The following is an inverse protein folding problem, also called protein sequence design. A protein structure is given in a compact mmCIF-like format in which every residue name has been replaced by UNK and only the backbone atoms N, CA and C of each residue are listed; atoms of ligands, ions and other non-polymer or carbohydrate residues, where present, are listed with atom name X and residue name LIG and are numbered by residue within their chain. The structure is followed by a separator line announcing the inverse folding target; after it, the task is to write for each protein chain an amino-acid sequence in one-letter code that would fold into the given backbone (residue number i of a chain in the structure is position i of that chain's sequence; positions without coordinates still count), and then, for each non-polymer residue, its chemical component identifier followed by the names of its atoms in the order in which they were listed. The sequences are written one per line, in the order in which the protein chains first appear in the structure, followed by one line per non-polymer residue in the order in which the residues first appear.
data_IF_044520133912
#
_entry.id   IF_044520133912
#
_cell.length_a   1.000
_cell.length_b   1.000
_cell.length_c   1.000
_cell.angle_alpha   90.00
_cell.angle_beta   90.00
_cell.angle_gamma   90.00
#
_symmetry.space_group_name_H-M   'P 1'
#
loop_
_entity.id
_entity.type
_entity.pdbx_description
1 polymer ?
#
# COMPACT_ATOMS: atom_id res chain seq x y z
N UNK A 1 -29.25 7.68 -18.28
CA UNK A 1 -28.83 8.57 -17.11
C UNK A 1 -27.80 7.78 -16.20
N UNK A 2 -26.73 8.26 -15.94
CA UNK A 2 -25.80 7.04 -15.54
C UNK A 2 -26.26 8.04 -13.86
N UNK A 3 -26.24 6.46 -12.60
CA UNK A 3 -26.60 6.67 -11.40
C UNK A 3 -24.77 7.08 -10.98
N UNK A 4 -24.74 7.53 -10.02
CA UNK A 4 -23.34 7.58 -9.38
C UNK A 4 -23.61 7.42 -8.15
N UNK A 5 -22.48 5.70 -7.65
CA UNK A 5 -22.60 5.18 -6.39
C UNK A 5 -21.66 5.94 -5.59
N UNK A 6 -20.95 6.28 -4.77
CA UNK A 6 -20.18 6.58 -3.14
C UNK A 6 -19.92 5.27 -3.02
N UNK A 7 -18.52 4.49 -3.03
CA UNK A 7 -18.20 3.64 -2.49
C UNK A 7 -16.65 3.21 -2.03
N UNK A 8 -16.48 2.70 -0.46
CA UNK A 8 -15.21 2.67 0.07
C UNK A 8 -14.07 2.39 -1.38
N UNK A 9 -12.88 3.30 -2.09
CA UNK A 9 -11.96 2.83 -2.71
C UNK A 9 -11.12 1.56 -2.65
N UNK A 10 -10.71 1.48 -1.53
CA UNK A 10 -9.92 0.19 -0.78
C UNK A 10 -10.00 -0.98 -1.52
N UNK A 11 -11.37 -1.70 -0.85
CA UNK A 11 -11.79 -3.02 -2.20
C UNK A 11 -11.47 -2.84 -3.40
N UNK A 12 -12.16 -2.19 -4.04
CA UNK A 12 -12.16 -2.21 -5.38
C UNK A 12 -10.79 -1.63 -5.81
N UNK A 13 -9.55 -1.09 -5.40
CA UNK A 13 -8.30 -0.76 -5.95
C UNK A 13 -7.54 -2.54 -5.28
N UNK A 14 -8.03 -2.99 -4.36
CA UNK A 14 -7.42 -4.36 -3.49
C UNK A 14 -7.65 -5.62 -4.87
N UNK A 15 -9.24 -5.25 -5.25
CA UNK A 15 -9.50 -6.19 -6.59
C UNK A 15 -9.06 -6.31 -7.66
N UNK A 16 -8.83 -4.90 -8.04
CA UNK A 16 -8.21 -4.18 -9.44
C UNK A 16 -6.77 -4.92 -8.91
N UNK A 17 -6.41 -4.34 -8.48
CA UNK A 17 -4.56 -4.85 -8.71
C UNK A 17 -4.39 -6.36 -8.39
N UNK A 18 -4.95 -7.21 -7.85
CA UNK A 18 -4.87 -8.67 -7.19
C UNK A 18 -5.34 -9.11 -9.29
N UNK A 19 -6.51 -8.82 -9.73
CA UNK A 19 -6.51 -9.02 -10.81
C UNK A 19 -5.64 -8.67 -12.16
N UNK A 20 -5.04 -7.57 -11.90
CA UNK A 20 -4.05 -6.97 -13.08
C UNK A 20 -2.68 -8.00 -12.13
N UNK A 21 -2.19 -7.76 -11.19
CA UNK A 21 -1.40 -9.13 -11.10
C UNK A 21 -1.53 -10.62 -11.46
N UNK A 22 -2.43 -10.95 -11.28
CA UNK A 22 -2.90 -12.65 -11.68
C UNK A 22 -3.20 -12.14 -13.29
N UNK A 23 -3.35 -11.91 -13.97
CA UNK A 23 -2.94 -11.12 -15.54
C UNK A 23 -1.50 -11.42 -15.74
N UNK A 24 -0.75 -10.75 -15.06
CA UNK A 24 0.96 -11.04 -15.04
C UNK A 24 1.66 -11.93 -14.73
N UNK A 25 0.43 -12.88 -14.40
CA UNK A 25 1.45 -14.71 -14.00
C UNK A 25 1.50 -15.02 -12.68
N UNK A 26 1.01 -13.81 -11.46
CA UNK A 26 1.57 -14.04 -10.12
C UNK A 26 0.06 -15.40 -9.77
N UNK A 27 0.80 -15.80 -8.92
CA UNK A 27 -0.61 -16.81 -7.77
C UNK A 27 -1.47 -16.26 -7.12
N UNK A 28 -2.69 -16.71 -7.43
CA UNK A 28 -3.92 -16.04 -6.49
C UNK A 28 -3.44 -15.59 -5.18
N UNK A 29 -2.96 -15.76 -4.78
CA UNK A 29 -2.41 -15.68 -3.48
C UNK A 29 -1.67 -14.50 -2.97
N UNK A 30 -0.34 -14.86 -4.14
CA UNK A 30 0.14 -13.16 -4.48
C UNK A 30 -0.29 -12.00 -4.63
N UNK A 31 -0.99 -12.33 -5.65
CA UNK A 31 -2.06 -11.36 -6.39
C UNK A 31 -3.04 -10.56 -5.51
N UNK A 32 -3.31 -11.03 -4.40
CA UNK A 32 -4.50 -10.27 -3.03
C UNK A 32 -3.17 -9.83 -2.22
N UNK A 33 -2.11 -10.11 -2.27
CA UNK A 33 -0.81 -9.77 -1.24
C UNK A 33 -0.82 -8.51 -2.27
N UNK A 34 -0.41 -8.24 -3.12
CA UNK A 34 -0.04 -7.38 -3.94
C UNK A 34 -1.30 -6.37 -3.93
N UNK A 35 -2.67 -6.57 -4.42
CA UNK A 35 -3.79 -5.98 -4.00
C UNK A 35 -3.94 -5.06 -3.23
N UNK A 36 -3.62 -5.92 -1.51
CA UNK A 36 -3.46 -5.49 -0.58
C UNK A 36 -2.42 -4.28 -0.40
N UNK A 37 -1.51 -4.43 -0.44
CA UNK A 37 0.20 -3.36 -0.70
C UNK A 37 -0.37 -2.21 -1.56
N UNK A 38 -0.85 -2.13 -2.47
CA UNK A 38 -1.19 -0.99 -3.54
C UNK A 38 -2.13 0.06 -3.14
N UNK A 39 -3.44 -0.92 -2.53
CA UNK A 39 -4.07 -0.32 -1.73
C UNK A 39 -3.91 0.44 -0.24
N UNK A 40 -3.04 -0.43 0.54
CA UNK A 40 -2.21 0.31 1.43
C UNK A 40 -1.07 1.50 1.38
N UNK A 41 -0.59 1.66 0.04
CA UNK A 41 0.45 2.58 -0.28
C UNK A 41 -0.67 3.53 -1.11
N UNK A 42 -1.53 3.56 -1.83
CA UNK A 42 -2.79 4.55 -2.02
C UNK A 42 -3.17 4.97 -1.06
N UNK A 43 -3.89 4.80 -0.05
CA UNK A 43 -4.53 5.32 0.95
C UNK A 43 -3.67 5.87 2.01
N UNK A 44 -2.03 5.36 2.12
CA UNK A 44 -0.86 5.72 2.50
C UNK A 44 -0.58 7.57 2.29
N UNK A 45 -0.01 7.88 0.95
CA UNK A 45 -0.01 8.79 -0.38
C UNK A 45 -1.03 9.89 0.38
N UNK A 46 -2.28 9.19 0.38
CA UNK A 46 -3.80 10.20 0.39
C UNK A 46 -3.58 10.67 1.73
N UNK A 47 -3.21 9.94 3.12
CA UNK A 47 -3.19 10.57 4.26
C UNK A 47 -2.37 11.66 4.54
N UNK A 48 -1.17 11.41 3.68
CA UNK A 48 0.17 11.84 3.91
C UNK A 48 0.07 13.71 3.34
N UNK A 49 -0.68 13.22 1.76
CA UNK A 49 -1.23 14.48 0.86
C UNK A 49 -2.35 15.10 1.57
N UNK A 50 -2.73 14.63 2.79
CA UNK A 50 -3.97 15.62 3.60
C UNK A 50 -3.60 15.90 4.89
N UNK A 51 -1.93 15.94 5.29
CA UNK A 51 -1.59 16.14 6.53
C UNK A 51 -2.02 15.37 7.53
N UNK A 52 -2.31 13.67 7.30
CA UNK A 52 -3.09 13.19 8.68
C UNK A 52 -1.82 12.54 9.17
N UNK A 53 -0.67 12.45 8.67
CA UNK A 53 0.40 11.77 9.58
C UNK A 53 1.39 12.35 9.55
N UNK A 54 1.61 12.14 11.35
CA UNK A 54 2.94 12.86 11.64
C UNK A 54 4.26 12.15 10.99
N UNK A 55 5.14 12.67 10.62
CA UNK A 55 6.28 12.43 9.92
C UNK A 55 7.23 11.20 11.37
N UNK A 56 7.71 10.54 10.75
CA UNK A 56 8.33 9.41 11.72
C UNK A 56 9.27 9.84 12.63
N UNK A 57 9.70 9.82 13.92
CA UNK A 57 10.71 10.45 14.93
C UNK A 57 12.04 9.85 14.11
N UNK A 58 12.87 11.08 14.28
CA UNK A 58 14.01 10.47 13.91
C UNK A 58 14.88 9.43 14.12
N UNK A 59 14.95 9.78 15.64
CA UNK A 59 15.61 8.39 16.50
C UNK A 59 14.83 7.16 15.96
N UNK A 60 13.74 7.30 15.39
CA UNK A 60 13.16 5.58 14.75
C UNK A 60 13.79 5.08 13.55
N UNK A 61 14.18 6.57 12.57
CA UNK A 61 14.75 6.56 11.26
C UNK A 61 16.29 5.64 11.93
N UNK A 62 16.95 6.38 12.39
CA UNK A 62 18.43 6.03 12.87
C UNK A 62 18.39 4.62 13.27
N UNK A 63 16.97 4.04 14.69
CA UNK A 63 17.28 2.95 14.45
C UNK A 63 17.26 1.67 13.11
N UNK A 64 16.22 2.04 12.54
CA UNK A 64 16.04 1.69 11.48
C UNK A 64 17.21 1.18 10.36
N UNK A 65 17.99 2.53 10.24
CA UNK A 65 19.34 2.80 9.31
C UNK A 65 20.20 1.46 9.79
N UNK A 66 20.54 1.82 11.71
CA UNK A 66 21.92 0.59 11.73
C UNK A 66 21.01 -0.72 12.14
N UNK A 67 19.51 -0.92 11.89
CA UNK A 67 19.30 -2.07 11.71
C UNK A 67 19.41 -2.89 10.78
N UNK A 68 19.30 -2.32 9.44
CA UNK A 68 19.68 -2.72 8.50
C UNK A 68 20.88 -3.10 7.93
N UNK A 69 21.91 -1.81 8.68
CA UNK A 69 23.39 -2.09 8.35
C UNK A 69 23.53 -3.27 8.78
N UNK A 70 22.95 -3.76 10.44
CA UNK A 70 23.76 -4.82 10.89
C UNK A 70 23.06 -6.37 10.33
N UNK A 71 22.16 -6.53 9.74
CA UNK A 71 21.45 -7.61 9.12
C UNK A 71 21.97 -7.70 7.41
N UNK A 72 23.00 -6.86 7.09
CA UNK A 72 24.02 -6.64 5.77
C UNK A 72 25.28 -7.14 6.06
N UNK A 73 25.73 -6.68 7.43
CA UNK A 73 26.87 -7.71 7.88
C UNK A 73 27.03 -9.07 7.78
#
# INVERSE_FOLDING_TARGET
MSRTITINRAPVLTLWAAVVAERLGFEWHEALTLGRAVAGLTAHSKGERLGLFEPTPEAIKDKRRLQHAKTAA
#
